data_IF_825417348307
#
_entry.id   IF_825417348307
#
_cell.length_a   1.000
_cell.length_b   1.000
_cell.length_c   1.000
_cell.angle_alpha   90.00
_cell.angle_beta   90.00
_cell.angle_gamma   90.00
#
_symmetry.space_group_name_H-M   'P 1'
#
loop_
_entity.id
_entity.type
_entity.pdbx_description
1 polymer ?
#
# COMPACT_ATOMS: atom_id res chain seq x y z
N UNK A 1 -20.37 -35.15 36.14
CA UNK A 1 -20.95 -34.38 35.36
C UNK A 1 -21.72 -33.40 35.02
N UNK A 2 -23.03 -33.39 36.03
CA UNK A 2 -24.00 -32.51 35.73
C UNK A 2 -23.40 -31.04 36.27
N UNK A 3 -22.62 -31.28 37.28
CA UNK A 3 -22.24 -29.90 37.18
C UNK A 3 -21.04 -28.92 36.56
N UNK A 4 -20.12 -29.99 36.22
CA UNK A 4 -19.25 -29.44 34.92
C UNK A 4 -20.46 -28.88 33.84
N UNK A 5 -21.50 -29.95 33.40
CA UNK A 5 -22.53 -29.19 32.23
C UNK A 5 -23.02 -28.48 32.46
N UNK A 6 -23.56 -27.57 33.88
CA UNK A 6 -23.61 -26.56 34.51
C UNK A 6 -22.82 -25.64 34.33
N UNK A 7 -21.99 -25.22 35.13
CA UNK A 7 -20.98 -24.40 34.42
C UNK A 7 -20.42 -24.31 32.93
N UNK A 8 -19.99 -24.99 32.16
CA UNK A 8 -20.15 -24.49 30.57
C UNK A 8 -21.16 -23.94 30.46
N UNK A 9 -22.79 -24.45 30.73
CA UNK A 9 -23.92 -23.79 30.09
C UNK A 9 -23.77 -22.26 30.64
N UNK A 10 -23.14 -21.69 31.67
CA UNK A 10 -23.19 -20.65 32.77
C UNK A 10 -21.94 -19.37 31.63
N UNK A 11 -20.74 -20.57 31.45
CA UNK A 11 -20.01 -19.73 30.43
C UNK A 11 -19.92 -18.90 29.26
N UNK A 12 -20.76 -20.06 28.92
CA UNK A 12 -21.09 -20.39 27.14
C UNK A 12 -22.08 -18.87 27.10
N UNK A 13 -23.26 -18.37 27.79
CA UNK A 13 -23.73 -17.57 27.89
C UNK A 13 -23.40 -16.06 28.81
N UNK A 14 -22.47 -16.30 29.22
CA UNK A 14 -21.43 -14.83 29.66
C UNK A 14 -20.40 -14.58 28.39
N UNK A 15 -19.75 -16.01 27.47
CA UNK A 15 -18.92 -15.34 26.80
C UNK A 15 -18.96 -15.43 25.24
N UNK A 16 -20.40 -15.96 25.16
CA UNK A 16 -20.66 -16.11 23.52
C UNK A 16 -21.32 -14.29 23.10
N UNK A 17 -22.12 -14.17 23.91
CA UNK A 17 -22.75 -12.99 23.53
C UNK A 17 -22.30 -11.38 23.28
N UNK A 18 -21.00 -11.03 24.28
CA UNK A 18 -19.88 -10.11 24.27
C UNK A 18 -18.93 -10.82 22.74
N UNK A 19 -18.57 -12.15 22.74
CA UNK A 19 -18.05 -12.56 21.54
C UNK A 19 -18.56 -12.13 19.79
N UNK A 20 -20.21 -12.48 19.85
CA UNK A 20 -20.93 -12.31 18.88
C UNK A 20 -20.92 -10.59 18.57
N UNK A 21 -21.31 -9.79 20.09
CA UNK A 21 -21.21 -8.69 19.53
C UNK A 21 -20.30 -7.67 19.17
N UNK A 22 -18.72 -8.07 19.75
CA UNK A 22 -17.52 -7.88 19.55
C UNK A 22 -17.25 -7.84 17.47
N UNK A 23 -17.41 -9.26 17.33
CA UNK A 23 -17.41 -9.36 16.12
C UNK A 23 -18.03 -8.95 14.70
N UNK A 24 -19.49 -8.41 15.77
CA UNK A 24 -20.82 -7.59 14.84
C UNK A 24 -19.73 -6.15 14.67
N UNK A 25 -19.01 -5.58 15.80
CA UNK A 25 -19.14 -4.14 15.54
C UNK A 25 -17.45 -4.10 15.00
N UNK A 26 -16.65 -4.78 15.14
CA UNK A 26 -15.26 -4.77 15.17
C UNK A 26 -14.92 -5.78 14.21
N UNK A 27 -15.46 -6.39 13.44
CA UNK A 27 -15.47 -7.70 12.40
C UNK A 27 -14.17 -9.17 13.02
N UNK A 28 -14.50 -9.95 12.42
CA UNK A 28 -13.17 -10.99 12.74
C UNK A 28 -11.62 -10.96 12.47
N UNK A 29 -11.94 -9.68 11.68
CA UNK A 29 -10.08 -8.99 10.98
C UNK A 29 -9.69 -8.53 12.49
N UNK A 30 -9.95 -8.01 13.25
CA UNK A 30 -9.73 -7.73 15.02
C UNK A 30 -8.91 -8.49 15.63
N UNK A 31 -9.39 -9.78 15.34
CA UNK A 31 -9.29 -10.62 16.21
C UNK A 31 -7.65 -11.41 15.55
N UNK A 32 -7.66 -11.82 14.48
CA UNK A 32 -6.85 -12.08 13.44
C UNK A 32 -5.66 -11.92 12.82
N UNK A 33 -4.54 -12.10 14.24
CA UNK A 33 -3.14 -11.45 13.31
C UNK A 33 -2.98 -11.26 12.07
N UNK A 34 -2.24 -10.03 11.28
CA UNK A 34 -2.31 -9.79 9.92
C UNK A 34 -1.39 -11.40 9.41
N UNK A 35 -0.63 -11.54 9.65
CA UNK A 35 0.28 -12.82 9.45
C UNK A 35 -0.80 -14.14 8.60
N UNK A 36 -2.06 -14.21 9.58
CA UNK A 36 -2.32 -15.44 9.13
C UNK A 36 -3.42 -15.06 8.02
N UNK A 37 -3.33 -13.66 7.54
CA UNK A 37 -4.12 -13.63 6.31
C UNK A 37 -3.62 -13.34 5.21
N UNK A 38 -3.84 -14.31 4.45
CA UNK A 38 -3.53 -14.48 3.10
C UNK A 38 -3.24 -12.62 1.77
N UNK A 39 -3.99 -12.46 2.02
CA UNK A 39 -4.10 -10.73 1.40
C UNK A 39 -2.84 -9.80 1.62
N UNK A 40 -2.57 -10.19 3.17
CA UNK A 40 -1.45 -9.64 4.01
C UNK A 40 -0.14 -9.73 3.15
N UNK A 41 -0.09 -11.40 3.32
CA UNK A 41 0.56 -11.78 2.25
C UNK A 41 1.42 -11.12 0.84
N UNK A 42 0.14 -10.74 0.35
CA UNK A 42 0.19 -10.48 -1.23
C UNK A 42 0.87 -9.03 -1.02
N UNK A 43 0.36 -8.62 -0.20
CA UNK A 43 0.46 -7.06 -0.15
C UNK A 43 1.70 -6.74 0.27
N UNK A 44 2.25 -7.49 1.07
CA UNK A 44 3.51 -7.63 2.12
C UNK A 44 5.03 -7.91 0.76
N UNK A 45 4.39 -8.75 -0.15
CA UNK A 45 5.06 -9.41 -1.33
C UNK A 45 5.38 -8.56 -2.63
N UNK A 46 4.28 -7.13 -2.71
CA UNK A 46 4.48 -6.16 -3.25
C UNK A 46 5.05 -5.53 -2.95
N UNK A 47 4.96 -5.05 -1.63
CA UNK A 47 5.67 -3.43 -1.22
C UNK A 47 7.57 -4.16 -1.36
N UNK A 48 7.78 -5.13 -1.02
CA UNK A 48 9.44 -5.92 -0.91
C UNK A 48 9.98 -5.11 -2.48
N UNK A 49 9.08 -5.30 -3.51
CA UNK A 49 9.58 -4.35 -4.74
C UNK A 49 10.23 -3.20 -4.61
N UNK A 50 9.97 -2.48 -3.76
CA UNK A 50 10.28 -1.53 -3.52
C UNK A 50 11.69 -1.35 -2.76
N UNK A 51 12.43 -2.23 -2.23
CA UNK A 51 13.31 -2.40 -1.43
C UNK A 51 14.69 -2.84 -3.06
N UNK A 52 14.11 -3.33 -4.15
CA UNK A 52 14.74 -3.57 -5.57
C UNK A 52 15.66 -2.17 -5.97
N UNK A 53 16.31 -2.60 -6.49
CA UNK A 53 17.42 -1.38 -6.87
C UNK A 53 16.24 -0.93 -8.15
N UNK A 54 15.70 0.39 -8.45
CA UNK A 54 15.68 0.84 -9.63
C UNK A 54 16.25 0.55 -10.82
N UNK A 55 15.73 -0.93 -11.81
CA UNK A 55 16.00 -0.94 -12.86
C UNK A 55 14.51 -1.64 -13.46
N UNK A 56 15.32 -1.98 -14.79
CA UNK A 56 14.38 -2.67 -15.87
C UNK A 56 13.51 -3.56 -15.16
N UNK A 57 14.38 -4.51 -14.92
CA UNK A 57 14.03 -5.94 -13.87
C UNK A 57 12.34 -5.22 -12.70
N UNK A 58 12.66 -4.70 -11.81
CA UNK A 58 12.13 -3.95 -10.99
C UNK A 58 10.45 -3.47 -11.70
N UNK A 59 11.16 -2.69 -12.65
CA UNK A 59 10.07 -1.76 -13.19
C UNK A 59 8.93 -2.93 -13.57
N UNK A 60 9.08 -3.88 -14.53
CA UNK A 60 8.43 -4.31 -15.35
C UNK A 60 7.64 -5.41 -14.49
N UNK A 61 8.26 -5.88 -13.15
CA UNK A 61 7.86 -6.75 -11.95
C UNK A 61 6.47 -5.72 -11.28
N UNK A 62 6.48 -4.82 -10.90
CA UNK A 62 5.68 -3.69 -10.81
C UNK A 62 4.71 -3.45 -12.17
N UNK A 63 4.80 -3.32 -13.47
CA UNK A 63 4.56 -2.84 -13.79
C UNK A 63 3.35 -3.84 -14.80
N UNK A 64 3.59 -5.67 -14.10
CA UNK A 64 3.27 -6.85 -14.36
C UNK A 64 1.95 -6.51 -13.62
N UNK A 65 1.73 -5.66 -12.65
CA UNK A 65 0.97 -5.94 -11.85
C UNK A 65 -0.57 -5.16 -12.58
N UNK A 66 -0.18 -4.38 -13.47
CA UNK A 66 -1.21 -3.31 -14.29
C UNK A 66 -1.04 -4.21 -15.32
N UNK A 67 -1.14 -4.98 -15.83
CA UNK A 67 -1.08 -5.98 -16.90
C UNK A 67 -0.34 -5.12 -18.05
N UNK A 68 0.86 -4.40 -17.81
CA UNK A 68 1.92 -3.93 -18.54
C UNK A 68 3.12 -3.87 -18.28
N UNK A 69 4.28 -3.49 -20.22
CA UNK A 69 5.52 -3.04 -19.26
C UNK A 69 6.09 -2.31 -19.45
N UNK A 70 7.39 -1.91 -19.24
CA UNK A 70 8.31 -0.67 -19.85
C UNK A 70 7.72 0.44 -21.50
N UNK A 71 7.79 -1.19 -22.42
CA UNK A 71 7.72 -0.90 -23.52
C UNK A 71 6.56 -0.50 -23.62
N UNK A 72 5.21 -1.32 -23.02
CA UNK A 72 4.15 -1.07 -23.73
C UNK A 72 3.14 0.36 -22.78
N UNK A 73 3.97 0.97 -21.92
CA UNK A 73 3.10 2.09 -21.09
C UNK A 73 2.66 3.24 -21.63
N UNK A 74 1.67 3.34 -21.21
CA UNK A 74 1.30 4.56 -21.86
C UNK A 74 1.87 5.95 -21.71
N UNK A 75 2.75 6.34 -21.84
CA UNK A 75 3.47 7.28 -21.65
C UNK A 75 2.90 8.66 -21.92
N UNK A 76 1.91 8.85 -23.13
CA UNK A 76 0.90 10.27 -23.48
C UNK A 76 -0.02 9.85 -22.29
N UNK A 77 -0.60 8.83 -21.90
CA UNK A 77 -1.55 9.65 -20.96
C UNK A 77 -0.87 9.62 -19.41
N UNK A 78 0.04 9.37 -19.10
CA UNK A 78 0.50 9.52 -17.90
C UNK A 78 1.43 10.68 -17.97
N UNK A 79 2.21 11.42 -18.80
CA UNK A 79 2.34 12.72 -19.11
C UNK A 79 1.41 14.00 -18.84
N UNK A 80 0.49 13.47 -19.69
CA UNK A 80 -1.02 14.56 -19.17
C UNK A 80 -0.93 14.71 -17.41
N UNK A 81 -0.42 13.94 -17.01
CA UNK A 81 -0.52 13.87 -15.21
C UNK A 81 0.80 14.66 -14.85
N UNK A 82 1.32 14.65 -15.52
CA UNK A 82 3.24 14.68 -15.20
C UNK A 82 3.08 15.98 -14.41
N UNK A 83 3.52 16.44 -12.97
CA UNK A 83 4.07 17.29 -12.48
C UNK A 83 5.67 17.94 -12.02
N UNK A 84 6.12 19.20 -12.14
CA UNK A 84 6.97 19.44 -11.45
C UNK A 84 7.10 19.18 -9.67
N UNK A 85 8.38 18.46 -9.21
CA UNK A 85 7.99 18.63 -7.48
C UNK A 85 8.32 19.87 -7.32
N UNK A 86 7.81 20.45 -5.66
CA UNK A 86 8.50 21.46 -5.17
C UNK A 86 9.53 20.81 -4.32
N UNK A 87 10.38 21.58 -4.27
CA UNK A 87 11.65 21.70 -3.70
C UNK A 87 11.85 21.02 -2.09
N UNK A 88 10.23 21.34 -1.42
CA UNK A 88 10.08 20.85 0.16
C UNK A 88 9.58 19.66 0.03
N UNK A 89 9.37 19.13 -1.15
CA UNK A 89 8.93 17.46 -1.30
C UNK A 89 10.25 16.53 -0.49
N UNK A 90 9.60 15.51 0.05
CA UNK A 90 10.64 15.13 0.56
C UNK A 90 11.34 14.01 -0.37
N UNK A 91 10.39 13.58 -1.53
CA UNK A 91 11.63 13.29 -2.49
C UNK A 91 11.78 13.61 -3.61
N UNK A 92 12.14 14.93 -3.65
CA UNK A 92 12.57 15.87 -4.57
C UNK A 92 13.85 15.94 -4.23
N UNK A 93 14.95 15.83 -5.54
CA UNK A 93 16.11 15.55 -5.55
C UNK A 93 16.66 16.41 -7.03
N UNK A 94 16.94 17.73 -6.87
CA UNK A 94 17.69 18.13 -7.54
C UNK A 94 18.72 17.50 -8.78
N UNK A 95 17.60 18.27 -10.45
CA UNK A 95 19.10 17.10 -11.26
C UNK A 95 18.09 15.69 -11.12
N UNK A 96 17.53 15.07 -10.38
CA UNK A 96 17.07 13.68 -10.38
C UNK A 96 16.25 13.34 -10.55
N UNK A 97 15.27 13.66 -9.42
CA UNK A 97 14.07 13.97 -9.44
C UNK A 97 12.95 15.15 -8.92
N UNK A 98 13.10 15.48 -10.45
CA UNK A 98 12.28 17.17 -10.47
C UNK A 98 10.42 16.99 -10.84
N UNK A 99 10.46 15.88 -11.67
CA UNK A 99 9.16 15.76 -12.17
C UNK A 99 8.51 14.10 -11.74
N UNK A 100 7.20 14.06 -11.55
CA UNK A 100 6.77 12.78 -11.20
C UNK A 100 5.60 12.90 -11.98
N UNK A 101 5.60 11.33 -12.33
CA UNK A 101 3.80 11.06 -13.09
C UNK A 101 3.31 10.25 -12.01
N UNK A 102 1.87 9.87 -11.83
CA UNK A 102 1.66 8.66 -11.50
C UNK A 102 0.35 7.62 -12.44
N UNK A 103 0.07 6.78 -12.25
CA UNK A 103 -0.93 5.89 -12.95
C UNK A 103 -1.89 6.28 -11.95
N UNK A 104 -3.07 5.85 -12.28
CA UNK A 104 -4.71 5.79 -11.49
C UNK A 104 -4.27 4.75 -10.74
N UNK A 105 -4.79 5.02 -9.25
CA UNK A 105 -5.24 3.70 -8.07
C UNK A 105 -5.88 2.74 -8.87
N UNK A 106 -5.72 1.68 -9.35
CA UNK A 106 -6.06 -0.06 -9.48
C UNK A 106 -6.33 -0.59 -8.32
N UNK A 107 -8.15 -0.98 -7.96
CA UNK A 107 -8.32 -1.92 -6.77
C UNK A 107 -7.54 -3.57 -7.63
N UNK A 108 -6.84 -4.32 -7.04
CA UNK A 108 -6.66 -5.76 -7.41
C UNK A 108 -8.02 -6.27 -7.00
N UNK A 109 -8.36 -6.44 -5.55
CA UNK A 109 -9.34 -6.79 -5.06
C UNK A 109 -9.84 -5.89 -3.71
N UNK A 110 -10.66 -6.51 -2.90
CA UNK A 110 -11.92 -5.77 -1.84
C UNK A 110 -10.46 -5.35 -0.47
N UNK A 111 -9.32 -5.41 -0.68
CA UNK A 111 -8.22 -5.43 0.27
C UNK A 111 -7.20 -4.58 -0.02
N UNK A 112 -6.82 -4.81 -1.30
CA UNK A 112 -5.31 -4.24 -2.16
C UNK A 112 -5.57 -3.38 -2.90
N UNK A 113 -5.25 -2.46 -2.89
CA UNK A 113 -5.46 -0.70 -4.05
C UNK A 113 -4.05 -0.47 -3.76
N UNK A 114 -3.80 -0.05 -5.31
CA UNK A 114 -2.15 -0.16 -5.89
C UNK A 114 -2.00 1.09 -7.17
N UNK A 115 -0.89 2.25 -6.73
CA UNK A 115 -0.46 3.03 -7.80
C UNK A 115 0.94 2.75 -8.08
N UNK A 116 1.23 3.24 -9.18
CA UNK A 116 2.82 3.78 -9.53
C UNK A 116 2.99 5.07 -9.47
N UNK A 117 4.14 5.63 -8.67
CA UNK A 117 4.68 6.62 -9.05
C UNK A 117 6.40 6.77 -9.78
N UNK A 118 6.33 7.24 -10.67
CA UNK A 118 7.53 7.33 -11.76
C UNK A 118 8.11 8.63 -11.49
N UNK A 119 9.64 8.98 -10.97
CA UNK A 119 10.73 10.11 -10.90
C UNK A 119 11.24 9.94 -12.38
N UNK A 120 11.57 11.38 -12.35
CA UNK A 120 12.26 11.81 -13.53
C UNK A 120 13.13 13.37 -13.51
N UNK A 121 13.90 13.38 -13.85
CA UNK A 121 14.64 14.36 -14.28
C UNK A 121 13.92 15.80 -15.45
N UNK A 122 13.57 15.08 -15.90
CA UNK A 122 12.98 15.96 -17.00
C UNK A 122 11.11 15.96 -17.16
N UNK A 123 10.67 16.66 -17.62
CA UNK A 123 9.31 17.56 -17.49
C UNK A 123 8.36 16.54 -18.57
N UNK A 124 8.96 15.63 -19.23
CA UNK A 124 8.46 14.89 -21.00
C UNK A 124 8.91 13.05 -20.00
N UNK A 125 8.28 12.80 -19.19
CA UNK A 125 8.65 11.46 -18.16
C UNK A 125 8.33 10.30 -19.38
N UNK A 126 8.78 9.42 -19.68
CA UNK A 126 9.72 8.22 -20.52
C UNK A 126 10.29 7.28 -19.90
N UNK A 127 10.15 6.05 -20.67
CA UNK A 127 10.97 4.83 -20.72
C UNK A 127 13.02 5.12 -19.78
N UNK A 128 13.35 6.21 -20.97
CA UNK A 128 14.85 6.57 -20.41
C UNK A 128 14.88 7.33 -19.52
N UNK A 129 14.21 8.25 -19.43
CA UNK A 129 14.48 9.68 -18.34
C UNK A 129 13.56 8.75 -16.72
N UNK A 130 12.86 8.30 -17.05
CA UNK A 130 12.57 7.75 -15.95
C UNK A 130 13.77 6.81 -14.33
N UNK A 131 14.24 8.13 -13.76
CA UNK A 131 14.93 7.66 -12.59
C UNK A 131 14.91 6.80 -11.43
N UNK A 132 13.29 6.51 -10.80
CA UNK A 132 13.02 5.82 -9.72
C UNK A 132 11.73 5.41 -10.27
N UNK A 133 11.24 4.08 -9.75
CA UNK A 133 9.59 3.91 -9.24
C UNK A 133 9.30 3.20 -8.42
N UNK A 134 8.25 3.98 -7.86
CA UNK A 134 7.85 3.54 -6.21
C UNK A 134 6.20 2.73 -6.19
N UNK A 135 6.32 1.67 -6.29
CA UNK A 135 5.28 0.99 -6.47
C UNK A 135 4.22 1.23 -4.64
N UNK A 136 3.13 2.33 -4.79
CA UNK A 136 2.58 2.36 -3.64
C UNK A 136 1.30 1.79 -3.71
N UNK A 137 1.72 0.93 -2.68
CA UNK A 137 0.38 -0.21 -2.51
C UNK A 137 -0.27 -0.27 -1.16
N UNK A 138 -1.38 0.04 -0.85
CA UNK A 138 -2.25 0.03 0.38
C UNK A 138 -3.07 -1.34 0.88
N UNK A 139 -3.01 -1.86 1.78
CA UNK A 139 -3.92 -2.80 2.28
C UNK A 139 -4.69 -2.50 3.08
N UNK A 140 -6.52 -2.54 3.04
CA UNK A 140 -7.36 -2.39 3.85
C UNK A 140 -7.27 -3.77 4.81
N UNK A 141 -7.21 -3.19 6.17
CA UNK A 141 -7.00 -4.00 6.88
C UNK A 141 -8.22 -4.97 7.71
N UNK A 142 -9.13 -4.07 7.31
CA UNK A 142 -10.97 -4.17 7.85
C UNK A 142 -10.87 -4.43 9.62
N UNK A 143 -10.17 -3.51 10.37
CA UNK A 143 -10.06 -2.91 11.67
C UNK A 143 -10.51 -1.71 11.54
N UNK A 144 -11.68 -1.43 12.24
CA UNK A 144 -12.16 -0.14 12.63
C UNK A 144 -11.73 0.45 13.96
N UNK A 145 -11.30 1.79 13.89
CA UNK A 145 -11.33 2.38 15.36
C UNK A 145 -11.90 3.87 15.05
N UNK A 146 -12.44 3.78 16.26
CA UNK A 146 -13.13 5.35 16.53
C UNK A 146 -12.45 6.56 16.07
N UNK A 147 -13.18 7.57 15.17
CA UNK A 147 -12.43 8.86 15.04
C UNK A 147 -13.54 9.76 14.61
N UNK A 148 -12.90 11.37 14.54
CA UNK A 148 -13.39 12.48 14.11
C UNK A 148 -13.18 13.12 15.06
N UNK A 149 -13.56 14.64 14.28
CA UNK A 149 -12.91 16.08 15.08
C UNK A 149 -14.58 16.93 15.28
N UNK A 150 -13.97 17.93 15.78
CA UNK A 150 -15.39 18.67 16.02
C UNK A 150 -15.31 19.52 14.56
N UNK A 151 -16.51 19.19 13.74
CA UNK A 151 -17.26 19.66 12.58
C UNK A 151 -17.49 18.69 11.50
N UNK A 152 -16.57 17.32 11.71
CA UNK A 152 -17.17 15.98 11.31
C UNK A 152 -17.79 14.82 12.08
N UNK A 153 -17.64 15.05 13.03
CA UNK A 153 -18.45 14.16 14.01
C UNK A 153 -17.45 12.99 13.84
N UNK A 154 -18.89 11.91 14.94
CA UNK A 154 -17.89 10.43 15.62
C UNK A 154 -18.13 9.57 14.12
N UNK A 155 -17.30 9.11 14.05
CA UNK A 155 -17.20 7.54 12.76
C UNK A 155 -16.64 6.68 13.42
N UNK A 156 -16.66 5.67 12.49
CA UNK A 156 -15.36 4.59 12.15
C UNK A 156 -14.48 4.49 11.23
N UNK A 157 -13.47 4.61 11.76
CA UNK A 157 -12.38 4.74 10.57
C UNK A 157 -11.67 3.53 10.07
N UNK A 158 -11.54 3.10 9.12
CA UNK A 158 -10.61 1.50 8.49
C UNK A 158 -9.48 1.90 8.50
N UNK A 159 -8.90 1.54 9.10
CA UNK A 159 -7.32 1.01 9.28
C UNK A 159 -6.57 0.39 8.18
N UNK A 160 -5.79 1.32 7.67
CA UNK A 160 -5.04 0.81 6.30
C UNK A 160 -3.04 0.42 6.66
N UNK A 161 -2.61 -0.13 5.88
CA UNK A 161 -1.15 -0.03 5.90
C UNK A 161 -0.59 0.67 4.28
N UNK A 162 0.46 1.66 4.46
CA UNK A 162 0.73 1.48 3.35
C UNK A 162 2.36 0.69 3.00
N UNK A 163 3.08 0.76 1.66
CA UNK A 163 4.19 -0.22 1.75
C UNK A 163 5.22 0.79 2.59
N UNK A 164 5.09 2.01 2.73
CA UNK A 164 6.18 2.70 3.85
C UNK A 164 5.83 1.95 5.06
N UNK A 165 5.01 1.23 6.01
CA UNK A 165 4.76 0.91 6.75
C UNK A 165 5.32 -0.43 7.21
N UNK A 166 5.87 -1.16 5.98
CA UNK A 166 6.38 -2.44 6.21
C UNK A 166 7.92 -2.84 5.51
N UNK A 167 8.33 -1.98 5.21
CA UNK A 167 9.70 -1.81 3.96
C UNK A 167 10.37 -0.36 4.04
N UNK A 168 12.11 -0.76 3.55
CA UNK A 168 12.41 0.86 3.47
C UNK A 168 12.26 0.72 1.85
N UNK A 169 11.79 1.68 1.76
CA UNK A 169 12.34 1.92 -0.02
C UNK A 169 13.43 2.16 -0.29
N UNK A 170 13.85 1.64 -1.82
CA UNK A 170 15.08 1.99 -2.35
C UNK A 170 14.91 2.91 -3.32
N UNK A 171 15.16 4.87 -2.91
CA UNK A 171 14.96 5.31 -4.00
C UNK A 171 16.37 6.01 -4.20
N UNK A 172 17.37 4.91 -4.68
CA UNK A 172 18.39 5.12 -5.41
C UNK A 172 18.52 5.25 -7.00
N UNK A 173 18.38 6.52 -7.90
CA UNK A 173 18.09 6.27 -8.74
C UNK A 173 18.94 5.34 -9.73
N UNK A 174 17.91 4.99 -10.59
CA UNK A 174 18.64 4.04 -12.07
C UNK A 174 19.61 4.32 -12.58
N UNK A 175 20.91 3.46 -12.84
CA UNK A 175 22.13 3.34 -13.61
C UNK A 175 23.21 4.35 -12.40
N UNK A 176 22.88 5.05 -11.21
CA UNK A 176 23.56 5.41 -9.80
C UNK A 176 24.56 3.78 -9.82
N UNK A 177 25.85 4.08 -10.48
CA UNK A 177 26.93 3.31 -10.14
C UNK A 177 27.54 4.05 -8.89
N UNK A 178 27.13 3.41 -6.94
CA UNK A 178 27.81 4.03 -6.02
C UNK A 178 29.63 3.42 -6.77
N UNK A 179 29.83 4.75 -6.96
CA UNK A 179 31.95 4.38 -7.05
C UNK A 179 32.11 4.76 -5.54
N UNK A 180 32.21 3.43 -4.94
CA UNK A 180 33.24 3.17 -3.87
C UNK A 180 34.65 2.71 -4.03
#
# INVERSE_FOLDING_TARGET
MKKILKTFKILSFIIIPPLIVFIYFFGWGWLVPYELQPSYWQFRNMCKLNELPNNEEKYNKILSYFDTDLESLDWEELNERAWKKKETDGWYKKDIFEYQTATGWKHKNSRIEMEIDLFSNASEVNRYNTNAMYFSVVWRTKRYYPDGNEGSGFYWSEGRLGCSDIVKENMTPKGFKNDK
#
